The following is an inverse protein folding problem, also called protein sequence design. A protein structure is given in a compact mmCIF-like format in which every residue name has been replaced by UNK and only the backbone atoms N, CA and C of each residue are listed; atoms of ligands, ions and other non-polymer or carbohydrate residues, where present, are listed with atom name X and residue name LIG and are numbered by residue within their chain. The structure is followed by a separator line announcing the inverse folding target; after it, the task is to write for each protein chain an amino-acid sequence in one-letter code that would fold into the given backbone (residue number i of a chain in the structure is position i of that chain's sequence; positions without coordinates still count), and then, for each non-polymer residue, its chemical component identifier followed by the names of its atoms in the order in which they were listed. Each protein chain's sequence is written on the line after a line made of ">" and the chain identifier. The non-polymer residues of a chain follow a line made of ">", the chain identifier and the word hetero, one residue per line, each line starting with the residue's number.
data_IF_887571181171
#
_entry.id   IF_887571181171
#
_cell.length_a   1.000
_cell.length_b   1.000
_cell.length_c   1.000
_cell.angle_alpha   90.00
_cell.angle_beta   90.00
_cell.angle_gamma   90.00
#
_symmetry.space_group_name_H-M   'P 1'
#
loop_
_entity.id
_entity.type
_entity.pdbx_description
1 polymer ?
#
# COMPACT_ATOMS: atom_id res chain seq x y z
N UNK A 1 16.63 -49.26 -0.22
CA UNK A 1 15.78 -48.85 -0.08
C UNK A 1 15.99 -46.76 0.44
N UNK A 2 17.08 -46.50 1.22
CA UNK A 2 17.63 -45.56 1.59
C UNK A 2 18.16 -44.63 1.00
N UNK A 3 19.23 -45.02 -0.40
CA UNK A 3 19.56 -44.21 -1.43
C UNK A 3 19.04 -43.16 -2.33
N UNK A 4 17.41 -44.36 -2.54
CA UNK A 4 16.43 -43.95 -3.51
C UNK A 4 15.54 -42.12 -2.89
N UNK A 5 15.80 -41.96 -1.58
CA UNK A 5 15.10 -40.94 -0.91
C UNK A 5 16.31 -39.83 -0.77
N UNK A 6 17.19 -40.21 -0.66
CA UNK A 6 18.92 -39.36 -0.48
C UNK A 6 18.81 -38.42 -1.93
N UNK A 7 18.80 -39.27 -2.98
CA UNK A 7 18.67 -38.57 -4.38
C UNK A 7 17.74 -37.91 -4.82
N UNK A 8 16.32 -38.38 -4.19
CA UNK A 8 15.25 -37.40 -4.41
C UNK A 8 14.81 -36.14 -3.64
N UNK A 9 16.08 -36.26 -2.37
CA UNK A 9 15.67 -35.07 -1.16
C UNK A 9 16.82 -34.05 -2.46
N UNK A 10 18.35 -34.39 -2.65
CA UNK A 10 19.14 -33.76 -3.45
C UNK A 10 18.50 -33.12 -4.86
N UNK A 11 18.10 -33.92 -5.53
CA UNK A 11 16.96 -33.28 -6.67
C UNK A 11 15.81 -32.28 -6.76
N UNK A 12 15.58 -32.48 -5.28
CA UNK A 12 14.28 -31.29 -5.00
C UNK A 12 14.90 -30.33 -4.39
N UNK A 13 16.05 -30.41 -3.92
CA UNK A 13 17.13 -28.81 -3.58
C UNK A 13 17.74 -28.38 -4.33
N UNK A 14 17.64 -29.42 -5.51
CA UNK A 14 18.54 -28.66 -6.77
C UNK A 14 17.42 -27.95 -7.30
N UNK A 15 16.41 -28.46 -7.83
CA UNK A 15 14.96 -27.49 -8.68
C UNK A 15 14.51 -26.54 -7.65
N UNK A 16 14.31 -26.95 -7.13
CA UNK A 16 13.80 -25.38 -5.67
C UNK A 16 15.04 -24.39 -5.23
N UNK A 17 16.39 -24.64 -5.48
CA UNK A 17 17.56 -23.69 -5.26
C UNK A 17 17.69 -23.49 -3.86
N UNK A 18 16.92 -24.61 -2.81
CA UNK A 18 17.31 -24.14 -1.59
C UNK A 18 18.68 -24.99 -0.87
N UNK A 19 19.56 -24.65 -0.01
CA UNK A 19 20.21 -25.33 0.38
C UNK A 19 19.45 -25.18 2.16
N UNK A 20 19.89 -26.12 3.07
CA UNK A 20 19.63 -26.59 4.56
C UNK A 20 20.35 -25.73 4.99
N UNK A 21 19.37 -24.62 6.07
CA UNK A 21 20.13 -23.63 6.54
C UNK A 21 20.45 -22.25 5.73
N UNK A 22 19.45 -21.94 4.68
CA UNK A 22 19.04 -20.70 4.17
C UNK A 22 17.90 -20.17 4.73
N UNK A 23 17.88 -18.78 4.63
CA UNK A 23 17.01 -17.68 4.94
C UNK A 23 15.79 -18.07 3.80
N UNK A 24 14.57 -17.82 4.15
CA UNK A 24 13.62 -18.36 3.18
C UNK A 24 13.84 -17.52 1.77
N UNK A 25 13.60 -17.80 0.69
CA UNK A 25 14.21 -16.49 -0.68
C UNK A 25 13.49 -15.66 -0.55
N UNK A 26 12.28 -15.12 0.23
CA UNK A 26 11.08 -14.46 0.49
C UNK A 26 12.39 -13.07 1.07
N UNK A 27 12.53 -13.88 2.22
CA UNK A 27 12.85 -12.47 3.06
C UNK A 27 15.02 -12.24 2.43
N UNK A 28 15.52 -13.44 1.75
CA UNK A 28 16.21 -12.78 0.70
C UNK A 28 15.84 -11.90 -0.24
N UNK A 29 14.88 -11.69 -0.99
CA UNK A 29 13.93 -10.71 -1.75
C UNK A 29 13.44 -10.23 -1.12
N UNK A 30 13.97 -9.29 0.25
CA UNK A 30 13.56 -8.46 1.06
C UNK A 30 11.76 -8.33 1.14
N UNK A 31 10.98 -9.67 1.20
CA UNK A 31 9.67 -9.67 1.31
C UNK A 31 9.21 -10.54 2.92
N UNK A 32 8.62 -9.32 3.27
CA UNK A 32 8.23 -9.75 5.04
C UNK A 32 6.90 -9.61 4.74
N UNK A 33 6.16 -11.00 4.74
CA UNK A 33 4.34 -10.69 4.32
C UNK A 33 4.30 -10.54 5.94
N UNK A 34 5.35 -10.93 7.44
CA UNK A 34 4.75 -10.73 8.42
C UNK A 34 4.50 -9.31 8.86
N UNK A 35 5.55 -8.42 7.71
CA UNK A 35 5.32 -6.91 8.42
C UNK A 35 4.05 -6.25 7.61
N UNK A 36 4.18 -6.86 5.91
CA UNK A 36 2.71 -6.80 5.55
C UNK A 36 1.49 -6.87 6.40
N UNK A 37 1.20 -7.85 6.41
CA UNK A 37 0.37 -8.17 7.44
C UNK A 37 -0.33 -7.06 8.54
N UNK A 38 1.08 -7.42 9.31
CA UNK A 38 1.24 -6.63 10.87
C UNK A 38 0.69 -4.81 10.27
N UNK A 39 1.28 -4.37 9.40
CA UNK A 39 1.28 -2.71 8.95
C UNK A 39 -0.37 -2.64 8.51
N UNK A 40 -0.82 -3.86 7.79
CA UNK A 40 -2.51 -3.76 7.47
C UNK A 40 -3.34 -3.63 8.52
N UNK A 41 -3.21 -4.37 9.94
CA UNK A 41 -3.85 -4.52 10.68
C UNK A 41 -3.72 -3.00 11.31
N UNK A 42 -2.70 -2.35 11.35
CA UNK A 42 -2.20 -1.17 12.20
C UNK A 42 -3.15 0.03 11.61
N UNK A 43 -3.45 0.17 9.79
CA UNK A 43 -4.59 1.01 9.63
C UNK A 43 -5.73 0.98 9.78
N UNK A 44 -6.14 -0.46 10.56
CA UNK A 44 -7.47 -0.70 11.31
C UNK A 44 -7.38 0.21 12.62
N UNK A 45 -6.20 -0.90 13.39
CA UNK A 45 -6.33 -0.96 14.67
C UNK A 45 -5.68 -0.35 15.51
N UNK A 46 -4.49 0.68 15.06
CA UNK A 46 -3.21 1.28 15.92
C UNK A 46 -3.82 3.18 15.52
N UNK A 47 -3.55 3.38 16.59
CA UNK A 47 -3.76 5.14 16.67
C UNK A 47 -2.45 5.52 16.15
N UNK A 48 -1.00 5.01 16.05
CA UNK A 48 0.27 4.98 15.87
C UNK A 48 0.66 4.32 15.06
N UNK A 49 0.56 4.42 13.83
CA UNK A 49 1.23 3.49 12.85
C UNK A 49 2.13 3.01 12.58
N UNK A 50 3.08 3.10 13.03
CA UNK A 50 4.78 3.20 12.58
C UNK A 50 5.00 2.34 11.85
N UNK A 51 4.71 2.27 10.31
CA UNK A 51 5.02 1.50 9.32
C UNK A 51 6.18 0.91 8.88
N UNK A 52 6.78 -0.03 8.77
CA UNK A 52 7.74 -0.56 8.28
C UNK A 52 8.38 0.05 7.19
N UNK A 53 9.56 0.15 6.22
CA UNK A 53 9.77 0.94 5.15
C UNK A 53 9.76 -0.35 3.99
N UNK A 54 8.80 -0.73 3.88
CA UNK A 54 8.68 -2.02 3.15
C UNK A 54 8.10 -1.48 1.61
N UNK A 55 8.61 -1.10 0.34
CA UNK A 55 8.05 -0.61 -0.86
C UNK A 55 6.70 -2.22 -1.20
N UNK A 56 6.93 -2.96 -1.06
CA UNK A 56 6.54 -4.70 -1.44
C UNK A 56 5.14 -4.27 -1.37
N UNK A 57 4.65 -3.66 0.11
CA UNK A 57 3.12 -3.83 0.51
C UNK A 57 2.29 -2.63 -0.35
N UNK A 58 2.92 -1.41 -0.12
CA UNK A 58 2.29 -0.31 -1.41
C UNK A 58 2.16 -0.85 -2.86
N UNK A 59 3.04 -1.46 -3.29
CA UNK A 59 2.92 -2.45 -4.71
C UNK A 59 2.40 -3.42 -4.34
N UNK A 60 2.16 -4.00 -3.84
CA UNK A 60 0.99 -5.17 -3.85
C UNK A 60 -0.52 -4.22 -4.31
N UNK A 61 -0.78 -3.70 -2.95
CA UNK A 61 -1.94 -3.16 -2.96
C UNK A 61 -2.83 -2.46 -4.28
N UNK A 62 -2.01 -1.27 -4.89
CA UNK A 62 -1.87 -0.67 -5.93
C UNK A 62 -2.18 -1.74 -7.29
N UNK A 63 -1.25 -2.81 -7.52
CA UNK A 63 -1.54 -4.42 -8.10
C UNK A 63 -3.04 -4.97 -8.00
N UNK A 64 -3.19 -4.93 -6.91
CA UNK A 64 -4.45 -5.67 -6.20
C UNK A 64 -5.79 -4.89 -6.83
N UNK A 65 -5.56 -3.36 -6.36
CA UNK A 65 -6.43 -2.47 -7.25
C UNK A 65 -6.38 -2.77 -8.38
N UNK A 66 -5.30 -2.42 -9.29
CA UNK A 66 -5.40 -2.36 -10.71
C UNK A 66 -6.05 -3.88 -11.09
N UNK A 67 -6.19 -5.23 -10.42
CA UNK A 67 -6.46 -6.18 -10.95
C UNK A 67 -8.27 -6.15 -10.54
N UNK A 68 -9.25 -5.46 -9.59
CA UNK A 68 -9.98 -5.04 -8.99
C UNK A 68 -10.64 -4.25 -10.51
N UNK A 69 -9.95 -3.20 -11.08
CA UNK A 69 -10.35 -2.79 -12.03
C UNK A 69 -10.55 -3.15 -13.35
N UNK A 70 -10.17 -4.24 -13.58
CA UNK A 70 -9.66 -5.00 -14.52
C UNK A 70 -11.17 -6.18 -14.68
N UNK A 71 -11.34 -6.85 -13.23
CA UNK A 71 -12.22 -7.54 -13.31
C UNK A 71 -13.95 -6.73 -13.70
N UNK A 72 -13.61 -5.54 -13.36
CA UNK A 72 -14.64 -4.54 -13.52
C UNK A 72 -14.93 -4.03 -15.23
N UNK A 73 -13.61 -4.87 -15.94
CA UNK A 73 -13.91 -4.06 -17.27
C UNK A 73 -13.38 -3.40 -17.92
N UNK A 74 -12.68 -2.70 -16.89
CA UNK A 74 -12.11 -1.21 -17.32
C UNK A 74 -10.05 -1.33 -17.16
N UNK A 75 -9.76 -1.33 -18.20
CA UNK A 75 -7.76 -1.38 -17.93
C UNK A 75 -7.18 0.22 -17.67
N UNK A 76 -7.68 0.56 -16.80
CA UNK A 76 -6.54 2.21 -16.13
C UNK A 76 -4.82 1.74 -15.72
N UNK A 77 -4.61 0.58 -16.17
CA UNK A 77 -2.92 -0.06 -15.43
C UNK A 77 -2.20 1.53 -15.59
N UNK A 78 -1.93 1.89 -16.50
CA UNK A 78 -0.67 2.68 -17.15
C UNK A 78 -1.48 4.54 -16.05
N UNK A 79 -2.45 4.74 -15.79
CA UNK A 79 -3.00 5.56 -15.34
C UNK A 79 -2.85 5.32 -13.79
N UNK A 80 -3.13 4.71 -13.42
CA UNK A 80 -2.81 4.05 -11.62
C UNK A 80 -1.43 4.22 -11.56
N UNK A 81 -0.51 3.46 -12.27
CA UNK A 81 1.16 3.77 -12.27
C UNK A 81 1.28 5.15 -12.40
N UNK A 82 0.91 5.83 -13.40
CA UNK A 82 1.08 7.11 -13.28
C UNK A 82 0.45 8.25 -11.92
N UNK A 83 -0.22 8.20 -11.77
CA UNK A 83 -0.82 8.26 -10.66
C UNK A 83 0.00 8.36 -9.05
N UNK A 84 0.34 7.27 -9.17
CA UNK A 84 0.95 7.02 -7.75
C UNK A 84 1.94 7.01 -7.95
N UNK A 85 2.94 7.35 -9.04
CA UNK A 85 4.77 7.93 -8.97
C UNK A 85 3.96 9.44 -8.74
N UNK A 86 3.65 10.02 -9.35
CA UNK A 86 3.25 11.40 -9.43
C UNK A 86 2.78 12.03 -7.91
N UNK A 87 2.06 11.90 -7.70
CA UNK A 87 1.16 11.94 -6.27
C UNK A 87 2.61 11.72 -4.87
N UNK A 88 3.18 10.20 -5.02
CA UNK A 88 4.48 10.11 -4.26
C UNK A 88 5.52 11.10 -4.20
N UNK A 89 5.78 11.31 -5.44
CA UNK A 89 6.93 12.31 -5.78
C UNK A 89 6.36 13.52 -5.05
N UNK A 90 5.19 14.19 -5.27
CA UNK A 90 4.83 15.46 -5.26
C UNK A 90 4.42 15.75 -3.34
N UNK A 91 3.81 14.76 -2.60
CA UNK A 91 3.91 14.43 -1.39
C UNK A 91 5.72 14.21 -0.95
N UNK A 92 6.54 13.24 -1.20
CA UNK A 92 8.06 13.53 -0.80
C UNK A 92 8.52 14.93 -0.38
N UNK A 93 8.38 15.77 -2.32
CA UNK A 93 9.16 16.81 -2.09
C UNK A 93 8.25 17.97 -1.23
N UNK A 94 7.02 17.65 -0.84
CA UNK A 94 6.29 18.58 0.14
C UNK A 94 6.92 18.25 1.04
N UNK A 95 6.96 16.97 1.50
CA UNK A 95 7.42 16.48 3.09
C UNK A 95 8.85 17.05 3.54
N UNK A 96 9.47 17.02 2.24
CA UNK A 96 11.00 17.58 1.78
C UNK A 96 11.50 18.84 2.53
N UNK A 97 10.04 19.55 1.84
CA UNK A 97 9.94 20.97 2.20
C UNK A 97 9.79 21.68 3.32
N UNK A 98 8.83 21.06 4.30
CA UNK A 98 8.23 21.10 5.30
C UNK A 98 8.82 20.92 6.56
N UNK A 99 10.38 20.02 6.62
CA UNK A 99 10.72 19.02 7.64
C UNK A 99 12.33 19.58 7.51
N UNK A 100 13.36 20.08 8.45
CA UNK A 100 14.72 19.59 8.22
C UNK A 100 15.13 18.22 8.82
N UNK A 101 14.43 17.86 9.03
CA UNK A 101 15.41 16.43 9.42
C UNK A 101 15.22 15.21 7.67
N UNK A 102 16.61 14.45 8.20
CA UNK A 102 16.36 13.27 6.83
C UNK A 102 15.36 12.83 6.44
N UNK A 103 14.72 12.90 5.45
CA UNK A 103 13.93 12.05 4.94
C UNK A 103 13.54 10.79 4.24
N UNK A 104 13.13 9.96 4.87
CA UNK A 104 13.41 8.35 3.57
C UNK A 104 12.48 8.33 3.12
N UNK A 105 12.54 7.10 2.02
CA UNK A 105 11.38 7.01 1.17
C UNK A 105 10.51 6.30 1.96
N UNK A 106 10.22 6.73 3.49
CA UNK A 106 9.20 5.77 3.96
C UNK A 106 7.71 6.95 4.18
N UNK A 107 7.96 8.06 3.43
CA UNK A 107 6.35 8.93 2.86
C UNK A 107 5.75 8.11 2.00
N UNK A 108 6.56 7.47 0.93
CA UNK A 108 5.62 6.55 -0.25
C UNK A 108 5.38 4.84 0.18
N UNK A 109 5.91 4.79 1.32
CA UNK A 109 5.49 3.47 1.66
C UNK A 109 4.10 3.78 2.97
N UNK A 110 4.12 4.69 3.85
CA UNK A 110 3.27 5.14 4.44
C UNK A 110 1.46 5.94 3.40
N UNK A 111 1.88 6.08 2.29
CA UNK A 111 1.03 6.81 1.39
C UNK A 111 0.24 5.53 0.39
N UNK A 112 0.67 4.18 0.85
CA UNK A 112 0.42 3.61 0.16
C UNK A 112 -0.22 2.01 1.10
N UNK A 113 0.44 2.05 1.96
CA UNK A 113 -0.31 1.38 3.65
C UNK A 113 -1.82 1.90 4.04
N UNK A 114 -1.45 3.43 4.16
CA UNK A 114 -2.94 3.95 3.92
C UNK A 114 -3.87 4.11 2.85
N UNK A 115 -3.71 3.41 1.82
CA UNK A 115 -4.23 3.37 0.31
C UNK A 115 -5.37 1.82 0.92
N UNK A 116 -5.76 1.37 1.90
CA UNK A 116 -6.02 -0.19 2.09
C UNK A 116 -7.68 0.09 2.21
N UNK A 117 -8.00 1.18 3.33
CA UNK A 117 -9.20 1.61 3.27
C UNK A 117 -10.16 2.31 1.76
N UNK A 118 -9.23 2.49 0.60
CA UNK A 118 -9.83 3.14 -0.67
C UNK A 118 -9.61 1.58 -1.01
N UNK A 119 -9.12 0.50 -1.03
CA UNK A 119 -9.06 -0.75 -1.73
C UNK A 119 -10.40 -1.39 -1.36
N UNK A 120 -10.90 -1.50 0.40
CA UNK A 120 -11.95 -1.72 0.49
C UNK A 120 -12.98 -1.20 -0.09
N UNK A 121 -13.14 -0.26 -0.02
CA UNK A 121 -14.35 0.36 -0.73
C UNK A 121 -14.35 -0.48 -2.18
N UNK A 122 -13.35 -0.02 -2.86
CA UNK A 122 -13.15 -0.56 -4.34
C UNK A 122 -13.84 -1.95 -4.86
N UNK A 123 -13.63 -3.00 -3.54
CA UNK A 123 -14.09 -4.31 -3.42
C UNK A 123 -15.41 -4.20 -2.98
N UNK A 124 -15.87 -3.38 -2.38
CA UNK A 124 -17.63 -3.31 -1.93
C UNK A 124 -18.05 -3.04 -3.05
N UNK A 125 -18.09 -2.11 -3.88
CA UNK A 125 -18.93 -1.67 -5.16
C UNK A 125 -18.77 -2.53 -6.32
N UNK A 126 -17.72 -3.04 -6.37
CA UNK A 126 -17.30 -4.50 -7.39
C UNK A 126 -19.05 -5.08 -6.64
N UNK A 127 -18.38 -5.80 -5.45
CA UNK A 127 -19.07 -7.11 -4.76
C UNK A 127 -21.01 -6.68 -4.80
N UNK A 128 -21.05 -5.11 -4.68
CA UNK A 128 -22.40 -5.39 -4.22
C UNK A 128 -23.09 -3.84 -5.18
N UNK A 129 -24.28 -4.39 -6.29
CA UNK A 129 -25.06 -2.79 -6.70
C UNK A 129 -25.37 -1.93 -5.82
N UNK A 130 -24.30 -0.91 -5.66
CA UNK A 130 -24.91 0.23 -4.85
C UNK A 130 -25.14 1.37 -5.70
N UNK A 131 -26.22 2.37 -5.40
CA UNK A 131 -26.02 3.79 -5.90
C UNK A 131 -25.51 4.30 -6.23
N UNK A 132 -24.92 5.01 -7.67
CA UNK A 132 -24.11 6.43 -7.71
C UNK A 132 -23.67 7.01 -6.42
N UNK A 133 -25.05 7.93 -6.45
CA UNK A 133 -24.88 8.79 -5.11
C UNK A 133 -23.74 8.25 -3.81
N UNK A 134 -24.53 7.14 -3.18
CA UNK A 134 -23.98 6.14 -2.07
C UNK A 134 -22.31 5.62 -3.14
N UNK A 135 -22.04 5.63 -3.93
CA UNK A 135 -20.44 5.31 -3.83
C UNK A 135 -19.74 5.89 -3.63
N UNK A 136 -20.27 7.56 -4.17
CA UNK A 136 -19.76 8.47 -4.06
C UNK A 136 -19.28 9.53 -2.64
N UNK A 137 -20.70 9.36 -1.33
CA UNK A 137 -20.88 9.30 -0.18
C UNK A 137 -19.68 8.57 0.36
N UNK A 138 -19.76 6.85 -0.10
CA UNK A 138 -18.76 6.07 1.00
C UNK A 138 -17.13 6.52 0.57
N UNK A 139 -17.22 6.75 -0.92
CA UNK A 139 -15.68 6.59 -1.64
C UNK A 139 -15.64 8.15 -0.72
N UNK A 140 -15.94 9.13 -0.51
CA UNK A 140 -15.36 10.36 0.24
C UNK A 140 -15.10 10.26 1.56
N UNK A 141 -15.63 9.49 2.21
CA UNK A 141 -15.29 9.22 3.80
C UNK A 141 -14.16 7.90 3.73
N UNK A 142 -14.08 6.49 2.98
CA UNK A 142 -12.83 6.07 2.73
C UNK A 142 -11.23 6.85 2.57
N UNK A 143 -12.03 7.63 1.88
CA UNK A 143 -10.46 8.95 1.22
C UNK A 143 -10.44 9.23 2.61
N UNK A 144 -11.36 10.30 3.47
CA UNK A 144 -11.15 10.77 4.71
C UNK A 144 -10.35 10.29 5.75
N UNK A 145 -10.50 9.04 5.84
CA UNK A 145 -10.09 7.87 6.60
C UNK A 145 -8.47 7.61 6.25
N UNK A 146 -8.58 7.27 5.16
CA UNK A 146 -6.74 7.38 4.48
C UNK A 146 -6.01 8.59 4.38
N UNK A 147 -6.76 9.87 4.27
CA UNK A 147 -5.51 10.72 4.41
C UNK A 147 -5.62 10.95 5.79
N UNK A 148 -6.27 10.63 7.02
CA UNK A 148 -6.29 10.84 8.64
C UNK A 148 -4.72 9.76 8.77
N UNK A 149 -5.15 8.76 8.62
CA UNK A 149 -4.07 8.06 8.46
C UNK A 149 -2.45 8.22 8.19
N UNK A 150 -2.91 8.55 6.53
CA UNK A 150 -1.40 8.73 5.93
C UNK A 150 -0.91 10.27 6.68
N UNK A 151 -1.58 10.99 6.90
CA UNK A 151 -1.28 12.37 7.51
C UNK A 151 -0.86 12.30 8.93
N UNK A 152 -1.03 11.98 9.77
CA UNK A 152 -0.92 11.43 11.28
C UNK A 152 0.16 10.34 11.36
N UNK A 153 0.72 9.77 10.65
CA UNK A 153 1.91 8.93 10.90
C UNK A 153 2.82 9.82 10.09
N UNK A 154 2.71 10.80 8.87
CA UNK A 154 3.74 11.41 8.03
C UNK A 154 4.61 12.46 9.36
N UNK A 155 2.80 12.83 9.51
CA UNK A 155 3.25 14.23 10.73
C UNK A 155 4.07 13.52 12.17
N UNK A 156 3.90 12.76 12.87
CA UNK A 156 4.72 11.32 13.57
C UNK A 156 5.19 11.51 13.66
N UNK A 157 6.39 10.75 12.09
CA UNK A 157 7.44 10.58 11.90
C UNK A 157 8.26 11.95 11.74
N UNK A 158 8.27 12.26 10.95
CA UNK A 158 8.96 13.67 10.63
C UNK A 158 8.66 14.68 11.78
N UNK A 159 8.40 14.46 13.08
CA UNK A 159 8.11 15.95 13.78
C UNK A 159 7.22 16.83 13.24
N UNK A 160 6.45 17.00 12.40
CA UNK A 160 5.57 17.75 11.73
C UNK A 160 4.02 18.03 12.67
N UNK A 161 3.75 17.68 13.59
CA UNK A 161 2.38 18.11 14.25
C UNK A 161 2.06 19.26 14.19
N UNK A 162 2.64 20.64 13.97
CA UNK A 162 2.03 21.98 13.54
C UNK A 162 1.32 22.21 12.33
N UNK A 163 2.13 20.80 11.26
CA UNK A 163 1.73 21.37 9.79
C UNK A 163 1.11 19.85 8.66
N UNK A 164 0.29 19.63 10.28
CA UNK A 164 -0.99 18.33 9.96
C UNK A 164 -1.68 18.55 8.25
N UNK A 165 -2.24 19.90 8.61
CA UNK A 165 -3.54 20.24 7.67
C UNK A 165 -2.69 20.46 6.51
N UNK A 166 -1.68 20.97 6.10
CA UNK A 166 -1.24 21.59 5.13
C UNK A 166 -0.39 20.06 4.22
N UNK A 167 -0.50 19.65 4.61
CA UNK A 167 0.14 17.53 4.15
C UNK A 167 -1.23 17.41 4.21
N UNK A 168 -2.32 17.23 4.48
CA UNK A 168 -3.57 16.28 4.61
C UNK A 168 -4.26 16.93 3.30
N UNK A 169 -4.42 18.24 3.15
CA UNK A 169 -4.89 18.68 1.75
C UNK A 169 -4.70 18.09 -0.08
N UNK A 170 -3.08 17.80 -0.02
CA UNK A 170 -2.71 17.35 -1.10
C UNK A 170 -2.87 15.84 -1.29
N UNK A 171 -3.01 15.11 0.14
CA UNK A 171 -3.40 14.25 0.22
C UNK A 171 -4.45 13.44 0.13
N UNK A 172 -5.71 14.01 0.69
CA UNK A 172 -7.20 13.77 0.42
C UNK A 172 -7.59 13.88 -1.31
N UNK A 173 -7.05 15.04 -2.11
CA UNK A 173 -6.85 15.19 -3.27
C UNK A 173 -6.19 13.80 -3.95
N UNK A 174 -5.22 13.47 -4.11
CA UNK A 174 -4.50 11.78 -4.31
C UNK A 174 -5.90 10.71 -4.08
N UNK A 175 -5.91 10.69 -2.91
CA UNK A 175 -7.17 9.58 -2.41
C UNK A 175 -8.48 9.90 -3.10
N UNK A 176 -9.04 11.03 -3.79
CA UNK A 176 -10.03 11.17 -4.26
C UNK A 176 -10.05 10.50 -5.77
N UNK A 177 -8.83 11.01 -6.11
CA UNK A 177 -8.42 10.56 -7.44
C UNK A 177 -8.54 8.99 -7.78
N UNK A 178 -8.20 8.82 -6.57
CA UNK A 178 -7.91 7.18 -6.79
C UNK A 178 -9.91 6.39 -6.72
N UNK A 179 -10.61 6.95 -5.71
CA UNK A 179 -11.58 6.86 -5.71
C UNK A 179 -12.39 7.37 -7.28
N UNK A 180 -12.23 7.82 -7.73
CA UNK A 180 -13.32 8.56 -9.06
C UNK A 180 -13.15 7.60 -10.20
N UNK A 181 -11.29 7.18 -9.85
CA UNK A 181 -10.58 5.84 -11.24
C UNK A 181 -11.40 4.54 -10.57
N UNK A 182 -12.11 4.19 -9.23
CA UNK A 182 -12.83 3.38 -8.87
C UNK A 182 -14.23 3.08 -9.11
N UNK A 183 -15.23 4.32 -9.72
CA UNK A 183 -16.22 4.62 -9.44
C UNK A 183 -16.89 4.31 -10.86
N UNK A 184 -15.92 5.26 -11.72
CA UNK A 184 -15.52 5.24 -13.14
C UNK A 184 -15.19 4.37 -14.53
#
# INVERSE_FOLDING_TARGET
>A
MAGEQETRTNLKYALLGYLPGDKPLLEDLGIDFSAIKRNSMKVFFSKEAQFSNDFVGPLLFLALFGLLMVIRGRVYFGYLYYLAIISSVFIYALTLLMTNAEIDLGVVTILGYAFIPVLIFSFTTIALPVSKGLKIALGMLFAFWSTYISATEVTSRYNLQNKFLLLAYPMVLVYICFIIISIV
#
